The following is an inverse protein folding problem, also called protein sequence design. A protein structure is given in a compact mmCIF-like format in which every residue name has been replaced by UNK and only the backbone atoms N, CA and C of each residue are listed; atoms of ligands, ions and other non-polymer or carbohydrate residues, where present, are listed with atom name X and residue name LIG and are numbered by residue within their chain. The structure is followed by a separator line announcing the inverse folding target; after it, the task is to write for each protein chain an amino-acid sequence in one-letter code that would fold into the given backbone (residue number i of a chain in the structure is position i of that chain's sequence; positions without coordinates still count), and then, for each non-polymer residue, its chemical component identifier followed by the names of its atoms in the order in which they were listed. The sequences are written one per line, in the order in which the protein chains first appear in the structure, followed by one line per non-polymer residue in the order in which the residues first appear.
data_IF_080430626134
#
_entry.id   IF_080430626134
#
_cell.length_a   1.000
_cell.length_b   1.000
_cell.length_c   1.000
_cell.angle_alpha   90.00
_cell.angle_beta   90.00
_cell.angle_gamma   90.00
#
_symmetry.space_group_name_H-M   'P 1'
#
loop_
_entity.id
_entity.type
_entity.pdbx_description
1 polymer ?
#
# COMPACT_ATOMS: atom_id res chain seq x y z
N UNK A 1 10.37 -1.16 -0.44
CA UNK A 1 9.50 -0.88 -0.38
C UNK A 1 8.17 -1.83 -1.45
N UNK A 2 7.48 -2.47 -0.62
CA UNK A 2 6.63 -3.09 -0.98
C UNK A 2 5.62 -2.08 -1.48
N UNK A 3 5.12 -3.00 -3.04
CA UNK A 3 4.38 -4.10 -3.94
C UNK A 3 5.17 -4.67 -3.81
N UNK A 4 6.74 -3.95 -5.02
CA UNK A 4 7.30 -4.39 -6.22
C UNK A 4 8.61 -4.91 -5.46
N UNK A 5 9.09 -5.94 -5.98
CA UNK A 5 10.90 -6.16 -5.53
C UNK A 5 11.31 -5.41 -6.28
N UNK A 6 13.14 -5.28 -5.48
CA UNK A 6 13.72 -4.51 -5.58
C UNK A 6 14.34 -4.42 -6.99
N UNK A 7 14.33 -6.06 -7.19
CA UNK A 7 14.90 -5.76 -8.76
C UNK A 7 14.14 -5.11 -9.63
N UNK A 8 12.31 -5.01 -9.92
CA UNK A 8 11.70 -4.49 -10.45
C UNK A 8 11.95 -3.10 -10.87
N UNK A 9 12.44 -2.42 -9.57
CA UNK A 9 12.72 -0.43 -9.42
C UNK A 9 14.25 -0.78 -10.36
N UNK A 10 15.02 -1.32 -10.09
CA UNK A 10 16.15 -1.03 -10.88
C UNK A 10 15.59 -1.66 -12.42
N UNK A 11 14.75 -2.62 -12.75
CA UNK A 11 14.50 -2.35 -13.92
C UNK A 11 13.68 -0.95 -14.70
N UNK A 12 12.47 -0.83 -13.93
CA UNK A 12 11.96 0.52 -13.96
C UNK A 12 12.73 1.94 -14.11
N UNK A 13 13.60 2.13 -13.36
CA UNK A 13 15.03 3.08 -13.64
C UNK A 13 15.87 2.76 -15.04
N UNK A 14 16.10 1.63 -14.79
CA UNK A 14 16.94 1.20 -16.45
C UNK A 14 15.64 1.77 -17.86
N UNK A 15 14.76 1.29 -17.43
CA UNK A 15 13.75 1.41 -18.64
C UNK A 15 13.45 2.92 -18.77
N UNK A 16 13.30 3.87 -17.48
CA UNK A 16 13.20 5.29 -17.65
C UNK A 16 14.42 5.99 -18.35
N UNK A 17 15.70 5.75 -18.28
CA UNK A 17 16.75 6.11 -17.93
C UNK A 17 17.07 5.66 -20.11
N UNK A 18 16.37 4.54 -20.52
CA UNK A 18 16.73 4.31 -21.88
C UNK A 18 15.53 4.83 -23.05
N UNK A 19 14.43 5.16 -21.74
CA UNK A 19 13.50 6.21 -23.00
C UNK A 19 13.96 7.24 -22.71
N UNK A 20 14.30 8.21 -21.75
CA UNK A 20 15.08 9.59 -22.30
C UNK A 20 15.84 9.44 -23.20
N UNK A 21 16.81 8.47 -23.02
CA UNK A 21 17.86 8.14 -24.14
C UNK A 21 17.03 8.39 -25.51
N UNK A 22 16.28 7.35 -25.69
CA UNK A 22 15.70 7.27 -26.64
C UNK A 22 14.34 8.95 -27.95
N UNK A 23 14.15 9.87 -26.31
CA UNK A 23 13.54 10.90 -26.86
C UNK A 23 14.39 12.02 -26.78
N UNK A 24 15.52 12.10 -25.98
CA UNK A 24 16.43 12.57 -26.97
C UNK A 24 17.30 12.60 -28.40
N UNK A 25 17.33 11.52 -28.98
CA UNK A 25 17.49 10.88 -29.90
C UNK A 25 16.86 11.90 -30.90
N UNK A 26 15.17 11.48 -30.57
CA UNK A 26 14.48 11.61 -31.33
C UNK A 26 13.65 12.97 -31.90
N UNK A 27 14.13 13.57 -30.89
CA UNK A 27 13.47 15.14 -30.67
C UNK A 27 14.87 16.15 -30.14
N UNK A 28 16.41 15.85 -30.29
CA UNK A 28 17.36 17.00 -29.90
C UNK A 28 17.41 18.17 -31.36
N UNK A 29 16.95 17.58 -32.93
CA UNK A 29 17.40 18.64 -33.90
C UNK A 29 16.08 19.36 -33.98
N UNK A 30 14.45 18.64 -33.96
CA UNK A 30 13.94 19.67 -34.43
C UNK A 30 13.00 20.33 -33.29
N UNK A 31 13.45 20.58 -31.89
CA UNK A 31 12.71 21.02 -31.08
C UNK A 31 13.53 22.11 -30.40
N UNK A 32 12.86 23.28 -30.34
CA UNK A 32 13.45 24.40 -30.16
C UNK A 32 13.75 24.39 -28.54
N UNK A 33 13.35 23.64 -27.65
CA UNK A 33 13.60 24.05 -26.35
C UNK A 33 14.55 22.97 -25.75
N UNK A 34 15.20 22.19 -26.84
CA UNK A 34 16.16 21.56 -26.61
C UNK A 34 17.35 21.88 -27.53
N UNK A 35 17.70 22.34 -28.67
CA UNK A 35 18.80 22.69 -29.10
C UNK A 35 19.37 23.89 -29.04
N UNK A 36 18.49 24.56 -28.22
CA UNK A 36 19.99 25.74 -27.34
C UNK A 36 20.11 25.28 -26.31
N UNK A 37 20.09 24.09 -25.82
CA UNK A 37 20.95 23.82 -24.00
C UNK A 37 21.93 22.80 -24.39
N UNK A 38 22.62 22.65 -23.87
CA UNK A 38 24.00 21.59 -23.36
C UNK A 38 23.72 20.13 -23.30
N UNK A 39 24.27 19.39 -23.89
CA UNK A 39 23.61 17.61 -23.97
C UNK A 39 22.92 17.28 -22.97
N UNK A 40 23.85 17.21 -21.59
CA UNK A 40 23.83 16.77 -20.30
C UNK A 40 21.88 17.42 -19.81
N UNK A 41 21.75 18.58 -20.12
CA UNK A 41 20.33 19.46 -19.88
C UNK A 41 19.60 18.81 -20.77
N UNK A 42 19.69 18.26 -22.07
CA UNK A 42 18.70 17.59 -23.01
C UNK A 42 18.19 16.53 -22.38
N UNK A 43 19.33 15.96 -21.98
CA UNK A 43 19.34 14.21 -21.79
C UNK A 43 18.16 14.32 -20.27
N UNK A 44 18.51 15.25 -19.57
CA UNK A 44 18.24 15.10 -18.25
C UNK A 44 16.56 16.31 -18.37
N UNK A 45 16.18 17.04 -19.15
CA UNK A 45 14.65 17.38 -19.76
C UNK A 45 14.28 15.97 -20.48
N UNK A 46 14.61 15.31 -21.25
CA UNK A 46 14.31 13.74 -21.70
C UNK A 46 13.99 12.88 -21.25
N UNK A 47 14.87 12.55 -19.75
CA UNK A 47 14.33 12.13 -18.85
C UNK A 47 13.18 12.45 -17.95
N UNK A 48 13.37 13.52 -17.81
CA UNK A 48 12.21 13.95 -16.63
C UNK A 48 10.85 14.13 -17.58
N UNK A 49 10.62 14.35 -18.80
CA UNK A 49 9.43 13.98 -20.20
C UNK A 49 9.07 12.83 -20.03
N UNK A 50 10.12 12.13 -20.14
CA UNK A 50 9.89 10.45 -20.12
C UNK A 50 9.20 10.00 -18.61
N UNK A 51 9.67 10.98 -17.41
CA UNK A 51 9.10 10.15 -15.71
C UNK A 51 7.65 10.78 -15.96
N UNK A 52 7.41 12.18 -16.34
CA UNK A 52 6.25 12.46 -16.49
C UNK A 52 4.85 11.61 -16.62
N UNK A 53 5.37 11.61 -18.21
CA UNK A 53 4.40 10.57 -18.59
C UNK A 53 4.21 9.26 -18.35
N UNK A 54 5.26 8.67 -17.86
CA UNK A 54 5.21 7.34 -17.14
C UNK A 54 4.07 7.69 -16.12
N UNK A 55 4.28 8.46 -14.89
CA UNK A 55 3.25 8.47 -13.81
C UNK A 55 1.99 9.23 -14.21
N UNK A 56 1.81 9.39 -15.15
CA UNK A 56 0.61 10.24 -15.26
C UNK A 56 0.56 11.71 -15.77
N UNK A 57 1.38 12.34 -15.31
CA UNK A 57 2.18 13.53 -15.46
C UNK A 57 2.08 14.15 -17.18
N UNK A 58 1.48 15.61 -17.11
CA UNK A 58 2.02 16.49 -18.65
C UNK A 58 3.45 16.63 -19.32
N UNK A 59 3.47 16.50 -19.89
CA UNK A 59 5.17 17.14 -20.55
C UNK A 59 5.12 18.43 -20.64
N UNK A 60 6.81 18.90 -20.29
CA UNK A 60 7.03 20.13 -20.18
C UNK A 60 7.15 21.01 -21.35
N UNK A 61 7.16 19.97 -22.66
CA UNK A 61 7.25 20.31 -23.72
C UNK A 61 6.50 19.56 -24.57
N UNK A 62 6.26 19.77 -26.03
CA UNK A 62 5.38 19.12 -27.22
C UNK A 62 6.25 18.19 -27.78
N UNK A 63 5.96 17.10 -28.52
CA UNK A 63 6.85 16.68 -29.39
C UNK A 63 6.42 16.75 -30.73
N UNK A 64 7.46 17.33 -31.35
CA UNK A 64 7.30 17.64 -33.36
C UNK A 64 7.54 16.19 -34.10
N UNK A 65 8.59 15.88 -33.91
CA UNK A 65 8.26 14.56 -34.67
C UNK A 65 7.73 13.48 -34.71
N UNK A 66 6.88 13.12 -36.13
CA UNK A 66 6.35 11.94 -36.15
C UNK A 66 6.69 10.43 -35.22
N UNK A 67 8.13 10.35 -35.15
CA UNK A 67 8.03 9.38 -34.68
C UNK A 67 8.21 9.71 -32.97
N UNK A 68 8.54 10.71 -33.00
CA UNK A 68 8.58 11.44 -31.05
C UNK A 68 7.42 11.16 -30.59
N UNK A 69 6.16 11.18 -31.32
CA UNK A 69 4.91 11.05 -31.23
C UNK A 69 4.37 9.75 -31.16
N UNK A 70 4.84 8.47 -31.88
CA UNK A 70 4.19 7.30 -31.75
C UNK A 70 5.15 6.67 -30.30
N UNK A 71 6.49 6.96 -30.35
CA UNK A 71 7.54 6.59 -29.13
C UNK A 71 6.46 7.10 -27.69
N UNK A 72 5.84 8.47 -27.68
CA UNK A 72 5.21 8.77 -26.72
C UNK A 72 4.01 8.20 -26.29
N UNK A 73 2.91 7.89 -27.50
CA UNK A 73 2.49 6.83 -27.28
C UNK A 73 2.08 5.55 -26.37
N UNK A 74 3.37 4.95 -27.48
CA UNK A 74 3.48 3.50 -26.49
C UNK A 74 4.44 3.44 -24.78
N UNK A 75 4.92 4.66 -24.92
CA UNK A 75 5.21 5.43 -23.53
C UNK A 75 3.90 5.72 -22.09
N UNK A 76 2.96 6.14 -23.34
CA UNK A 76 1.33 6.26 -22.37
C UNK A 76 1.03 4.64 -22.11
N UNK A 77 0.36 3.84 -22.91
CA UNK A 77 0.70 2.49 -22.71
C UNK A 77 1.03 1.76 -21.62
N UNK A 78 2.80 1.73 -21.87
CA UNK A 78 3.38 1.38 -20.10
C UNK A 78 2.98 2.15 -19.38
N UNK A 79 3.00 3.16 -19.32
CA UNK A 79 2.81 4.42 -17.91
C UNK A 79 1.49 3.66 -17.25
N UNK A 80 0.44 3.69 -18.41
CA UNK A 80 -1.03 3.02 -17.65
C UNK A 80 -1.04 1.56 -17.05
N UNK A 81 -0.03 0.99 -17.31
CA UNK A 81 -0.35 -0.82 -17.53
C UNK A 81 0.67 -0.98 -16.17
N UNK A 82 1.72 -0.13 -15.85
CA UNK A 82 2.63 0.10 -14.82
C UNK A 82 1.60 0.49 -13.52
N UNK A 83 1.19 1.37 -13.51
CA UNK A 83 0.67 2.35 -12.57
C UNK A 83 -0.90 1.31 -12.01
N UNK A 84 -1.93 0.62 -12.92
CA UNK A 84 -2.36 -0.15 -12.73
C UNK A 84 -1.71 -1.53 -12.14
N UNK A 85 -0.69 -1.69 -12.46
CA UNK A 85 -0.16 -3.33 -11.95
C UNK A 85 0.67 -2.74 -10.27
N UNK A 86 1.00 -2.14 -10.44
CA UNK A 86 1.14 -1.35 -8.96
C UNK A 86 0.03 -0.97 -8.32
N UNK A 87 -1.31 -0.53 -8.53
CA UNK A 87 -2.37 -0.49 -7.97
C UNK A 87 -2.86 -1.59 -7.54
N UNK A 88 -2.79 -2.56 -8.56
CA UNK A 88 -3.67 -3.77 -8.00
C UNK A 88 -2.91 -4.78 -7.06
N UNK A 89 -1.24 -4.53 -7.48
CA UNK A 89 -0.39 -5.31 -6.34
C UNK A 89 -0.84 -4.97 -4.94
N UNK A 90 -0.61 -3.19 -4.85
CA UNK A 90 -0.66 -2.71 -3.41
C UNK A 90 -1.91 -3.26 -2.61
N UNK A 91 -3.44 -2.97 -3.68
CA UNK A 91 -4.28 -3.24 -3.35
C UNK A 91 -4.43 -4.75 -2.93
N UNK A 92 -4.01 -5.48 -3.25
CA UNK A 92 -3.99 -7.60 -3.29
C UNK A 92 -3.49 -7.50 -1.82
N UNK A 93 -1.92 -6.56 -1.53
CA UNK A 93 -1.63 -6.63 -0.22
C UNK A 93 -2.09 -5.75 0.61
N UNK A 94 -3.27 -5.05 0.60
CA UNK A 94 -3.93 -4.41 1.46
C UNK A 94 -5.29 -5.70 1.81
N UNK A 95 -5.80 -6.46 1.15
CA UNK A 95 -6.54 -7.62 1.17
C UNK A 95 -5.69 -8.59 1.49
N UNK A 96 -4.78 -8.71 1.76
CA UNK A 96 -3.68 -9.93 2.72
C UNK A 96 -3.58 -9.29 3.68
N UNK A 97 -3.52 -8.21 4.06
CA UNK A 97 -2.76 -7.88 4.96
C UNK A 97 -4.07 -7.70 6.09
N UNK A 98 -5.68 -7.62 5.57
CA UNK A 98 -6.91 -7.37 6.10
C UNK A 98 -7.36 -9.01 6.54
N UNK A 99 -6.60 -10.37 5.86
CA UNK A 99 -7.14 -11.22 5.80
C UNK A 99 -6.11 -12.22 7.19
N UNK A 100 -4.77 -12.07 7.43
CA UNK A 100 -3.92 -12.16 8.39
C UNK A 100 -4.13 -11.78 9.48
N UNK A 101 -4.93 -13.13 10.09
CA UNK A 101 -5.04 -13.56 11.60
C UNK A 101 -3.62 -13.51 12.24
N UNK A 102 -3.49 -13.52 13.42
CA UNK A 102 -2.02 -13.48 14.05
C UNK A 102 -1.47 -15.00 13.91
N UNK A 103 -2.09 -15.96 13.16
CA UNK A 103 -1.84 -17.28 12.96
C UNK A 103 -2.48 -17.41 11.66
N UNK A 104 -1.55 -18.02 10.57
CA UNK A 104 -1.95 -18.57 9.03
C UNK A 104 -2.13 -20.22 9.22
N UNK A 105 -2.03 -20.93 10.14
CA UNK A 105 -1.89 -22.59 9.97
C UNK A 105 -1.24 -23.09 10.88
N UNK A 106 -1.87 -24.87 10.69
CA UNK A 106 -0.88 -25.58 11.46
C UNK A 106 0.50 -25.23 12.06
N UNK A 107 1.65 -24.70 11.03
CA UNK A 107 2.90 -24.60 10.81
C UNK A 107 3.45 -23.55 11.93
N UNK A 108 2.36 -22.63 11.98
CA UNK A 108 2.98 -21.65 12.95
C UNK A 108 2.69 -21.95 14.17
N UNK A 109 1.74 -22.72 14.81
CA UNK A 109 2.30 -23.12 15.70
C UNK A 109 2.68 -24.36 16.62
N UNK A 110 3.36 -25.32 15.07
CA UNK A 110 4.37 -26.56 15.13
C UNK A 110 5.66 -25.39 15.65
N UNK A 111 5.96 -24.67 14.81
CA UNK A 111 7.35 -23.59 15.06
C UNK A 111 6.98 -22.69 15.83
N UNK A 112 6.11 -22.44 17.10
CA UNK A 112 5.92 -21.87 18.14
C UNK A 112 5.85 -20.50 18.14
N UNK A 113 5.02 -19.98 17.42
CA UNK A 113 4.39 -18.80 16.94
C UNK A 113 3.58 -18.18 18.05
N UNK A 114 3.22 -19.12 19.23
CA UNK A 114 1.95 -18.62 19.96
C UNK A 114 2.62 -20.16 21.02
N UNK A 115 2.87 -18.83 22.91
CA UNK A 115 3.20 -20.11 23.57
C UNK A 115 2.05 -21.10 23.68
N UNK A 116 2.43 -22.38 24.24
CA UNK A 116 1.64 -23.81 24.15
C UNK A 116 0.96 -23.30 25.32
N UNK A 117 1.04 -22.20 26.31
CA UNK A 117 -0.31 -22.28 27.58
C UNK A 117 -1.12 -21.26 26.77
N UNK A 118 -0.96 -20.71 25.85
CA UNK A 118 -2.39 -19.90 24.82
C UNK A 118 -2.76 -20.95 23.96
N UNK A 119 -2.69 -22.08 23.95
CA UNK A 119 -3.54 -23.30 22.76
C UNK A 119 -4.36 -23.85 23.97
N UNK A 120 -6.00 -23.89 23.34
CA UNK A 120 -6.63 -24.20 24.30
C UNK A 120 -6.59 -25.70 23.65
N UNK A 121 -6.92 -26.82 24.25
CA UNK A 121 -7.30 -28.54 23.93
C UNK A 121 -8.05 -28.77 24.57
N UNK A 122 -9.30 -29.69 24.02
CA UNK A 122 -10.01 -30.48 25.30
C UNK A 122 -9.70 -31.65 25.47
N UNK A 123 -9.47 -32.25 26.77
CA UNK A 123 -9.07 -32.85 27.22
C UNK A 123 -9.83 -33.94 26.84
N UNK A 124 -9.48 -35.64 27.14
CA UNK A 124 -10.28 -36.65 26.70
C UNK A 124 -10.91 -36.60 25.39
N UNK A 125 -10.36 -35.86 24.23
CA UNK A 125 -10.84 -36.55 22.83
C UNK A 125 -9.62 -36.56 22.37
N UNK A 126 -9.77 -37.06 20.37
CA UNK A 126 -9.04 -37.08 19.89
C UNK A 126 -8.09 -36.18 19.22
N UNK A 127 -8.62 -35.00 19.53
CA UNK A 127 -7.73 -33.34 19.71
C UNK A 127 -6.67 -33.63 20.25
N UNK A 128 -7.12 -33.75 21.49
CA UNK A 128 -5.66 -33.77 22.57
C UNK A 128 -4.51 -34.81 22.09
N UNK A 129 -4.98 -36.38 21.93
CA UNK A 129 -4.26 -37.40 21.18
C UNK A 129 -3.38 -36.75 19.77
N UNK A 130 -3.97 -36.02 19.17
CA UNK A 130 -3.35 -35.47 17.88
C UNK A 130 -2.40 -33.97 18.46
N UNK A 131 -2.56 -33.71 19.57
CA UNK A 131 -1.88 -32.04 19.93
C UNK A 131 -0.82 -32.93 20.86
N UNK A 132 -0.86 -34.01 21.19
CA UNK A 132 0.46 -34.89 22.20
C UNK A 132 1.14 -35.64 21.50
N UNK A 133 0.42 -36.13 19.72
CA UNK A 133 1.68 -36.21 18.80
C UNK A 133 2.33 -35.98 18.38
N UNK A 134 1.86 -34.87 17.90
CA UNK A 134 1.95 -34.16 16.27
C UNK A 134 2.59 -32.69 16.67
N UNK A 135 2.54 -32.08 17.80
CA UNK A 135 2.65 -30.95 18.19
C UNK A 135 3.72 -31.00 19.23
N UNK A 136 3.24 -31.09 20.23
CA UNK A 136 3.99 -31.18 22.07
C UNK A 136 4.84 -32.28 22.23
N UNK A 137 4.86 -32.99 21.40
CA UNK A 137 5.81 -34.65 21.50
C UNK A 137 5.39 -34.99 23.39
N UNK A 138 4.08 -35.32 23.04
CA UNK A 138 3.52 -36.16 24.01
C UNK A 138 3.75 -34.67 25.95
N UNK A 139 3.83 -33.81 25.16
CA UNK A 139 4.10 -33.15 27.02
C UNK A 139 2.50 -32.24 26.99
N UNK A 140 2.07 -32.22 27.97
CA UNK A 140 0.56 -31.59 28.54
C UNK A 140 0.82 -30.20 28.38
N UNK A 141 1.53 -29.32 27.85
CA UNK A 141 1.62 -28.13 28.04
C UNK A 141 0.65 -26.60 27.72
N UNK A 142 -0.68 -27.48 27.28
CA UNK A 142 -1.45 -26.44 26.68
C UNK A 142 -2.66 -25.93 27.46
N UNK A 143 -3.45 -25.02 27.19
CA UNK A 143 -4.73 -24.88 28.23
C UNK A 143 -5.78 -25.91 28.27
N UNK A 144 -5.81 -26.71 29.23
CA UNK A 144 -6.66 -27.42 29.22
C UNK A 144 -8.11 -27.04 29.89
N UNK A 145 -8.98 -27.87 28.48
CA UNK A 145 -10.48 -27.26 28.25
C UNK A 145 -11.37 -28.51 28.28
N UNK A 146 -12.36 -28.47 29.09
CA UNK A 146 -13.43 -29.71 29.02
C UNK A 146 -14.57 -29.51 28.35
N UNK A 147 -15.49 -28.21 27.53
CA UNK A 147 -16.12 -28.04 26.68
C UNK A 147 -16.27 -27.06 25.90
N UNK A 148 -16.67 -27.27 25.21
CA UNK A 148 -16.94 -25.92 23.68
C UNK A 148 -17.45 -24.68 24.31
N UNK A 149 -18.11 -24.64 25.32
CA UNK A 149 -18.34 -24.12 25.63
C UNK A 149 -17.47 -22.85 26.41
N UNK A 150 -16.43 -23.78 27.34
CA UNK A 150 -15.67 -22.82 28.09
C UNK A 150 -14.15 -22.79 27.37
N UNK A 151 -13.83 -23.65 25.71
CA UNK A 151 -13.74 -23.06 24.78
C UNK A 151 -13.16 -21.41 24.14
N UNK A 152 -15.08 -21.44 23.68
CA UNK A 152 -15.59 -20.21 23.66
C UNK A 152 -15.08 -19.42 24.20
N UNK A 153 -15.50 -19.40 25.73
CA UNK A 153 -15.58 -18.03 26.69
C UNK A 153 -14.08 -17.92 26.61
N UNK A 154 -13.10 -18.94 27.16
CA UNK A 154 -11.63 -18.88 27.39
C UNK A 154 -11.04 -18.02 26.03
N UNK A 155 -11.80 -17.89 25.06
CA UNK A 155 -10.83 -17.53 23.66
C UNK A 155 -11.52 -16.05 23.49
N UNK A 156 -12.74 -15.83 24.23
CA UNK A 156 -13.45 -13.97 24.40
C UNK A 156 -12.60 -13.62 24.95
N UNK A 157 -12.68 -14.36 26.66
CA UNK A 157 -11.81 -13.66 27.63
C UNK A 157 -10.32 -13.04 27.20
N UNK A 158 -9.45 -13.76 25.97
CA UNK A 158 -8.26 -13.90 25.45
C UNK A 158 -7.71 -14.70 25.98
N UNK A 159 -7.86 -15.61 26.83
CA UNK A 159 -6.83 -16.28 27.52
C UNK A 159 -6.40 -17.33 26.94
N UNK A 160 -7.08 -17.82 26.07
CA UNK A 160 -5.75 -18.67 24.41
C UNK A 160 -6.25 -17.92 23.15
N UNK A 161 -5.44 -18.03 22.09
CA UNK A 161 -5.19 -17.67 21.02
C UNK A 161 -5.49 -18.13 20.00
N UNK A 162 -5.68 -20.22 20.76
CA UNK A 162 -5.80 -20.85 19.43
C UNK A 162 -6.37 -22.00 20.27
N UNK A 163 -7.65 -22.51 19.43
CA UNK A 163 -7.92 -23.71 19.85
C UNK A 163 -8.29 -24.94 18.79
N UNK A 164 -8.16 -25.82 18.71
CA UNK A 164 -8.26 -27.15 17.56
C UNK A 164 -9.77 -27.52 17.88
N UNK A 165 -10.43 -27.97 16.59
CA UNK A 165 -11.93 -28.54 16.08
C UNK A 165 -12.16 -29.39 14.73
N UNK A 166 -12.58 -30.28 14.99
CA UNK A 166 -13.09 -30.91 13.21
C UNK A 166 -13.69 -29.34 12.52
N UNK A 167 -13.41 -29.96 11.20
CA UNK A 167 -13.69 -28.85 10.30
C UNK A 167 -15.00 -28.47 9.83
N UNK A 168 -16.15 -29.35 10.01
CA UNK A 168 -17.47 -29.38 9.84
C UNK A 168 -18.23 -28.79 11.02
N UNK A 169 -17.66 -29.29 12.37
CA UNK A 169 -17.92 -28.40 13.70
C UNK A 169 -17.67 -27.20 13.80
N UNK A 170 -15.94 -26.53 13.84
CA UNK A 170 -15.69 -25.46 13.51
C UNK A 170 -16.63 -24.22 12.47
N UNK A 171 -16.33 -25.10 11.14
CA UNK A 171 -17.27 -24.30 9.83
C UNK A 171 -18.37 -24.05 10.19
N UNK A 172 -19.69 -24.53 10.95
CA UNK A 172 -20.85 -24.19 12.04
C UNK A 172 -20.45 -23.98 12.43
N UNK A 173 -19.63 -23.78 13.34
CA UNK A 173 -19.94 -22.98 15.06
C UNK A 173 -19.37 -21.52 14.56
N UNK A 174 -18.37 -21.31 13.57
CA UNK A 174 -18.28 -19.99 13.10
C UNK A 174 -19.21 -19.51 12.14
N UNK A 175 -20.30 -19.90 11.72
CA UNK A 175 -20.67 -19.63 10.77
C UNK A 175 -21.97 -18.96 11.49
N UNK A 176 -22.77 -19.97 12.18
CA UNK A 176 -23.78 -20.00 13.03
C UNK A 176 -24.07 -19.47 14.57
N UNK A 177 -23.49 -19.65 14.79
CA UNK A 177 -23.13 -19.77 16.83
C UNK A 177 -22.11 -18.20 16.89
N UNK A 178 -20.74 -18.77 16.75
CA UNK A 178 -20.00 -16.96 17.22
C UNK A 178 -19.31 -16.24 16.05
N UNK A 179 -19.88 -15.35 15.86
CA UNK A 179 -19.35 -14.57 14.40
C UNK A 179 -18.30 -14.13 14.61
N UNK A 180 -17.59 -14.04 15.88
CA UNK A 180 -16.86 -12.92 16.42
C UNK A 180 -15.27 -14.10 16.23
N UNK A 181 -15.59 -15.66 16.20
CA UNK A 181 -14.27 -16.70 15.67
C UNK A 181 -14.32 -16.37 14.17
N UNK A 182 -12.93 -16.54 13.99
CA UNK A 182 -12.79 -16.94 12.46
C UNK A 182 -12.17 -18.81 12.44
N UNK A 183 -12.39 -19.03 11.48
CA UNK A 183 -11.69 -20.14 10.97
C UNK A 183 -10.34 -20.29 10.43
N UNK A 184 -8.73 -20.70 10.21
CA UNK A 184 -7.65 -20.49 10.45
C UNK A 184 -7.34 -21.55 9.77
N UNK A 185 -6.57 -21.19 8.38
CA UNK A 185 -5.62 -22.51 8.11
C UNK A 185 -6.34 -23.79 7.14
N UNK A 186 -5.96 -24.58 6.59
CA UNK A 186 -6.78 -25.44 5.89
C UNK A 186 -6.84 -26.88 7.04
N UNK A 187 -7.13 -27.82 6.37
CA UNK A 187 -7.20 -29.19 6.95
C UNK A 187 -6.36 -29.89 7.34
N UNK A 188 -5.52 -30.16 8.40
CA UNK A 188 -4.48 -30.86 8.66
C UNK A 188 -4.20 -32.14 9.14
N UNK A 189 -5.77 -32.53 9.79
CA UNK A 189 -5.48 -34.04 9.97
C UNK A 189 -6.48 -35.40 9.21
N UNK A 190 -6.54 -36.06 8.20
CA UNK A 190 -7.50 -36.14 7.54
C UNK A 190 -8.30 -37.81 8.01
N UNK A 191 -8.13 -37.27 9.53
CA UNK A 191 -9.69 -38.27 10.49
C UNK A 191 -11.02 -38.44 9.59
N UNK A 192 -11.51 -39.68 10.02
CA UNK A 192 -12.57 -40.26 9.31
C UNK A 192 -13.62 -40.54 10.32
N UNK A 193 -15.02 -39.67 10.27
CA UNK A 193 -15.89 -40.38 11.38
C UNK A 193 -16.68 -41.64 10.92
N UNK A 194 -16.81 -42.63 11.54
CA UNK A 194 -17.35 -44.28 11.54
C UNK A 194 -18.56 -44.39 12.37
N UNK A 195 -19.08 -45.19 11.65
CA UNK A 195 -20.48 -45.61 12.67
C UNK A 195 -19.90 -46.81 13.30
N UNK A 196 -19.44 -46.78 14.28
CA UNK A 196 -19.68 -48.72 15.28
C UNK A 196 -20.50 -49.15 15.36
N UNK A 197 -20.20 -50.39 14.88
CA UNK A 197 -21.09 -51.47 15.05
C UNK A 197 -20.88 -52.41 15.97
N UNK A 198 -21.61 -53.76 16.20
CA UNK A 198 -21.56 -54.84 16.35
C UNK A 198 -20.52 -55.51 15.90
N UNK A 199 -19.35 -56.33 15.88
CA UNK A 199 -18.55 -57.36 14.98
C UNK A 199 -19.42 -58.25 14.22
N UNK A 200 -20.15 -58.63 15.27
CA UNK A 200 -21.23 -60.45 14.23
C UNK A 200 -22.35 -59.50 13.88
N UNK A 201 -22.56 -58.08 13.67
CA UNK A 201 -24.20 -57.34 13.12
C UNK A 201 -24.36 -58.01 11.97
N UNK A 202 -25.54 -58.48 11.73
CA UNK A 202 -26.20 -59.08 10.46
C UNK A 202 -26.56 -58.06 9.18
N UNK A 203 -26.53 -56.91 10.10
CA UNK A 203 -26.47 -55.97 8.45
C UNK A 203 -25.75 -55.04 8.65
N UNK A 204 -24.36 -55.40 9.00
CA UNK A 204 -23.36 -54.24 8.60
C UNK A 204 -23.52 -53.86 7.13
N UNK A 205 -23.50 -54.86 6.14
CA UNK A 205 -22.64 -54.92 4.68
C UNK A 205 -24.16 -54.25 4.49
N UNK A 206 -25.39 -53.79 4.77
CA UNK A 206 -27.05 -52.93 4.47
C UNK A 206 -26.47 -51.66 4.72
N UNK A 207 -25.79 -51.63 5.85
CA UNK A 207 -25.39 -50.56 6.20
C UNK A 207 -24.53 -49.70 5.36
N UNK A 208 -22.97 -50.41 5.12
CA UNK A 208 -22.02 -50.12 4.40
C UNK A 208 -23.05 -49.84 2.77
N UNK A 209 -23.69 -50.41 2.07
CA UNK A 209 -24.14 -50.27 0.50
C UNK A 209 -25.41 -49.24 0.76
N UNK A 210 -25.81 -48.70 1.72
CA UNK A 210 -26.96 -48.05 1.83
C UNK A 210 -26.36 -46.67 2.26
N UNK A 211 -25.38 -46.44 2.78
CA UNK A 211 -23.97 -45.22 3.20
C UNK A 211 -23.39 -44.82 1.56
N UNK A 212 -23.26 -45.82 0.93
CA UNK A 212 -22.63 -45.33 -0.72
C UNK A 212 -23.67 -44.76 -1.21
N UNK A 213 -24.70 -45.59 -1.60
CA UNK A 213 -25.84 -44.92 -1.86
C UNK A 213 -26.08 -43.85 -1.90
N UNK A 214 -26.08 -43.28 -0.63
CA UNK A 214 -26.91 -41.43 0.38
C UNK A 214 -25.61 -40.73 -0.43
N UNK A 215 -24.23 -41.51 -0.63
CA UNK A 215 -23.12 -40.59 -1.79
C UNK A 215 -23.05 -40.20 -2.99
N UNK A 216 -23.74 -41.54 -3.61
CA UNK A 216 -23.54 -41.78 -4.97
C UNK A 216 -25.24 -40.64 -5.60
N UNK A 217 -26.01 -40.85 -5.07
CA UNK A 217 -27.02 -39.84 -4.70
C UNK A 217 -26.99 -38.35 -4.44
N UNK A 218 -25.83 -37.80 -4.11
CA UNK A 218 -25.56 -36.62 -3.41
C UNK A 218 -26.18 -35.92 -2.34
N UNK A 219 -27.06 -37.07 -1.47
CA UNK A 219 -27.95 -36.92 -0.60
C UNK A 219 -27.12 -36.56 0.89
N UNK A 220 -26.01 -37.01 0.88
CA UNK A 220 -24.81 -36.51 1.78
C UNK A 220 -24.60 -34.90 1.58
N UNK A 221 -23.75 -34.89 0.26
CA UNK A 221 -23.86 -33.06 -0.33
C UNK A 221 -24.66 -32.41 0.28
N UNK A 222 -26.20 -32.84 0.00
CA UNK A 222 -27.55 -31.84 0.73
C UNK A 222 -27.54 -31.66 2.05
N UNK A 223 -26.91 -32.72 2.42
CA UNK A 223 -27.39 -32.95 4.25
C UNK A 223 -26.18 -32.19 4.48
N UNK A 224 -24.60 -31.77 4.01
CA UNK A 224 -23.73 -30.89 4.58
C UNK A 224 -24.17 -29.23 4.20
N UNK A 225 -24.75 -28.83 2.81
CA UNK A 225 -25.45 -27.65 2.58
C UNK A 225 -26.00 -26.96 3.36
N UNK A 226 -27.10 -27.91 3.61
CA UNK A 226 -28.34 -27.82 4.43
C UNK A 226 -27.63 -27.13 5.85
N UNK A 227 -27.09 -28.05 6.81
CA UNK A 227 -26.61 -28.24 8.10
C UNK A 227 -25.65 -26.69 8.30
N UNK A 228 -24.56 -26.97 7.37
CA UNK A 228 -23.35 -26.71 7.72
C UNK A 228 -22.83 -25.43 7.03
N UNK A 229 -23.76 -25.08 5.66
CA UNK A 229 -23.20 -24.03 4.30
C UNK A 229 -23.87 -22.86 4.62
N UNK A 230 -25.26 -23.02 5.26
CA UNK A 230 -26.12 -21.62 5.48
C UNK A 230 -25.23 -21.18 6.89
N UNK A 231 -25.33 -19.91 6.49
CA UNK A 231 -24.69 -18.69 6.98
C UNK A 231 -25.81 -18.08 7.98
N UNK A 232 -25.80 -17.89 9.43
CA UNK A 232 -26.80 -17.53 9.75
C UNK A 232 -25.98 -15.76 10.56
N UNK A 233 -24.45 -15.68 10.68
CA UNK A 233 -23.52 -14.74 11.01
C UNK A 233 -23.70 -13.80 10.03
N UNK A 234 -23.68 -12.51 10.06
CA UNK A 234 -23.30 -11.94 8.55
C UNK A 234 -22.23 -12.27 8.12
N UNK A 235 -21.76 -12.18 6.70
CA UNK A 235 -20.65 -12.33 6.32
C UNK A 235 -19.78 -10.89 7.33
N UNK A 236 -18.30 -11.53 7.83
CA UNK A 236 -18.04 -10.21 8.67
C UNK A 236 -17.55 -9.17 8.08
N UNK A 237 -18.76 -7.76 7.61
CA UNK A 237 -18.38 -6.63 7.27
C UNK A 237 -17.08 -6.37 7.75
N UNK A 238 -15.98 -6.63 6.63
CA UNK A 238 -14.93 -6.08 7.23
C UNK A 238 -14.34 -5.11 7.58
N UNK A 239 -14.53 -4.85 8.64
CA UNK A 239 -14.81 -3.13 9.61
C UNK A 239 -14.26 -2.55 9.30
N UNK A 240 -14.25 -1.55 8.62
CA UNK A 240 -13.48 -1.01 7.58
C UNK A 240 -12.56 -0.06 8.25
N UNK A 241 -11.50 -0.88 8.39
CA UNK A 241 -10.34 -0.08 9.13
C UNK A 241 -9.54 0.57 8.15
N UNK A 242 -9.98 2.00 8.40
CA UNK A 242 -9.69 3.11 7.59
C UNK A 242 -7.91 2.90 7.73
N UNK A 243 -7.18 3.16 6.10
CA UNK A 243 -5.76 3.38 6.46
C UNK A 243 -5.27 4.58 7.38
N UNK A 244 -5.05 3.21 8.43
CA UNK A 244 -4.13 4.27 9.20
C UNK A 244 -2.80 4.82 8.99
N UNK A 245 -2.64 5.69 9.87
CA UNK A 245 -1.40 6.98 9.74
C UNK A 245 -0.40 6.18 9.50
N UNK A 246 -0.22 4.98 10.45
CA UNK A 246 1.52 3.67 10.33
C UNK A 246 1.75 3.01 8.71
N UNK A 247 0.84 3.20 7.95
CA UNK A 247 0.84 2.48 6.55
C UNK A 247 1.19 3.73 5.84
N UNK A 248 0.69 4.80 5.85
CA UNK A 248 1.07 6.21 4.95
C UNK A 248 2.33 6.46 5.35
N UNK A 249 2.82 6.75 6.89
CA UNK A 249 3.72 7.07 7.19
C UNK A 249 5.06 7.25 6.57
N UNK A 250 5.42 6.45 5.97
CA UNK A 250 6.60 6.20 5.18
C UNK A 250 6.42 7.31 4.16
N UNK A 251 5.83 6.80 2.96
CA UNK A 251 5.51 8.62 1.92
C UNK A 251 5.77 9.51 2.61
N UNK A 252 5.22 10.01 3.73
CA UNK A 252 5.11 11.37 4.69
C UNK A 252 6.52 11.66 4.47
N UNK A 253 7.03 10.82 5.18
CA UNK A 253 8.74 10.49 5.93
C UNK A 253 9.84 10.84 4.58
N UNK A 254 9.49 10.15 3.05
CA UNK A 254 10.14 10.49 1.63
C UNK A 254 9.51 11.59 1.72
N UNK A 255 8.24 11.95 1.59
CA UNK A 255 8.16 13.46 1.01
C UNK A 255 9.15 14.45 1.91
N UNK A 256 9.14 14.54 3.32
CA UNK A 256 9.74 15.37 3.94
C UNK A 256 11.09 15.56 3.67
N UNK A 257 12.28 14.20 3.45
CA UNK A 257 13.79 14.11 3.05
C UNK A 257 12.99 14.81 1.85
N UNK A 258 12.76 14.50 0.70
CA UNK A 258 12.61 15.63 -0.76
C UNK A 258 12.19 16.62 -0.80
N UNK A 259 11.69 17.55 0.45
CA UNK A 259 11.46 18.81 0.27
C UNK A 259 12.97 19.67 0.87
N UNK A 260 13.13 18.86 1.92
CA UNK A 260 14.34 19.37 2.79
C UNK A 260 15.26 19.29 1.46
N UNK A 261 15.45 18.06 0.86
CA UNK A 261 16.86 18.34 -0.11
C UNK A 261 16.61 19.43 -1.24
N UNK A 262 15.71 19.47 -1.87
CA UNK A 262 15.07 20.28 -2.26
C UNK A 262 15.84 22.07 -1.94
N UNK A 263 15.07 22.46 -1.33
CA UNK A 263 15.80 23.34 -0.15
C UNK A 263 17.03 24.02 -0.04
N UNK A 264 17.68 22.63 0.02
CA UNK A 264 19.33 22.47 0.85
C UNK A 264 19.88 22.99 -1.03
N UNK A 265 19.24 22.56 -1.72
CA UNK A 265 19.86 22.63 -3.31
C UNK A 265 19.60 23.59 -3.91
N UNK A 266 18.21 24.87 -3.33
CA UNK A 266 18.04 25.68 -3.79
C UNK A 266 18.64 26.99 -3.23
N UNK A 267 18.78 26.77 -1.75
CA UNK A 267 20.07 27.27 -0.95
C UNK A 267 21.47 27.13 -1.60
N UNK A 268 21.47 26.09 -1.84
CA UNK A 268 23.18 26.22 -2.36
C UNK A 268 23.65 27.14 -3.73
N UNK A 269 22.59 26.35 -4.29
CA UNK A 269 22.75 27.14 -6.21
C UNK A 269 22.43 28.37 -6.13
N UNK A 270 21.43 28.94 -4.89
CA UNK A 270 21.45 30.32 -4.49
C UNK A 270 22.15 31.16 -3.78
N UNK A 271 23.44 30.23 -2.87
CA UNK A 271 24.08 31.07 -1.85
C UNK A 271 25.06 32.22 -2.97
N UNK A 272 25.76 32.24 -3.79
CA UNK A 272 26.24 33.73 -4.50
C UNK A 272 25.44 34.80 -4.81
N UNK A 273 24.06 34.55 -5.38
CA UNK A 273 23.36 35.46 -5.84
C UNK A 273 22.97 36.03 -3.79
N UNK A 274 22.80 35.34 -2.89
CA UNK A 274 22.29 35.83 -1.64
C UNK A 274 23.59 36.17 -0.82
N UNK A 275 25.08 35.83 -1.18
CA UNK A 275 25.63 36.99 -0.93
C UNK A 275 26.07 38.03 -1.80
N UNK A 276 25.49 38.20 -2.89
CA UNK A 276 25.97 39.49 -3.57
C UNK A 276 24.83 40.63 -3.09
N UNK A 277 23.54 40.06 -2.78
CA UNK A 277 22.55 40.75 -1.90
C UNK A 277 22.86 41.25 -0.68
N UNK A 278 23.05 40.54 0.19
CA UNK A 278 23.58 41.11 1.83
C UNK A 278 24.99 41.95 1.51
N UNK A 279 25.76 41.88 0.43
CA UNK A 279 27.04 42.41 0.02
C UNK A 279 26.31 44.30 -0.59
N UNK A 280 25.52 44.03 -1.21
CA UNK A 280 24.64 45.24 -1.57
C UNK A 280 24.16 46.12 -0.64
N UNK A 281 23.30 45.29 0.00
CA UNK A 281 22.48 45.73 1.63
C UNK A 281 23.78 46.73 2.32
N UNK A 282 24.58 45.80 2.99
CA UNK A 282 25.70 46.72 3.68
C UNK A 282 26.19 47.76 3.49
N UNK A 283 26.65 47.79 2.00
CA UNK A 283 27.15 48.82 1.35
C UNK A 283 26.13 50.50 1.01
N UNK A 284 25.23 49.93 0.89
CA UNK A 284 24.33 51.43 0.65
C UNK A 284 24.09 52.38 2.15
N UNK A 285 24.53 52.06 3.03
CA UNK A 285 24.66 52.92 4.15
C UNK A 285 25.75 54.23 4.02
N UNK A 286 26.44 54.09 3.24
CA UNK A 286 27.21 55.58 3.22
C UNK A 286 26.87 56.89 2.31
N UNK A 287 26.39 57.78 3.09
CA UNK A 287 25.90 58.78 2.70
C UNK A 287 27.30 59.96 2.45
N UNK A 288 27.43 60.95 1.50
CA UNK A 288 28.27 61.56 1.22
C UNK A 288 27.69 62.65 2.38
N UNK A 289 28.63 63.16 3.46
CA UNK A 289 28.40 64.09 4.19
C UNK A 289 28.82 65.14 3.72
N UNK A 290 29.08 65.90 2.43
CA UNK A 290 29.68 67.49 1.84
C UNK A 290 29.34 68.37 2.44
N UNK A 291 30.65 68.68 3.15
CA UNK A 291 30.81 70.09 4.25
C UNK A 291 31.29 71.53 3.14
N UNK A 292 30.04 72.31 2.94
CA UNK A 292 30.28 73.14 2.64
C UNK A 292 29.43 74.41 2.84
N UNK A 293 30.31 75.60 3.37
CA UNK A 293 30.13 76.88 4.37
C UNK A 293 29.21 77.46 3.46
N UNK A 294 28.19 78.23 3.85
CA UNK A 294 27.18 79.29 3.58
C UNK A 294 28.11 80.53 2.63
N UNK A 295 27.71 80.83 1.23
CA UNK A 295 26.92 82.53 1.26
C UNK A 295 25.94 82.52 0.74
N UNK A 296 24.85 83.60 1.20
CA UNK A 296 23.86 84.01 1.01
C UNK A 296 23.74 85.28 0.25
N UNK A 297 23.16 85.25 -0.94
CA UNK A 297 22.24 86.21 -1.91
C UNK A 297 21.19 85.97 -2.83
N UNK A 298 20.32 86.77 -2.83
CA UNK A 298 19.29 86.44 -3.35
C UNK A 298 18.81 86.94 -4.92
N UNK A 299 18.08 86.00 -5.67
CA UNK A 299 17.05 87.21 -6.87
C UNK A 299 16.28 85.87 -7.43
N UNK A 300 15.14 85.88 -6.95
CA UNK A 300 13.97 86.45 -7.90
C UNK A 300 14.40 85.97 -9.43
N UNK A 301 12.92 85.16 -9.76
CA UNK A 301 12.45 84.65 -11.06
C UNK A 301 10.95 84.29 -10.88
N UNK A 302 9.79 84.74 -11.25
CA UNK A 302 8.37 83.75 -11.65
C UNK A 302 8.57 82.72 -11.82
N UNK A 303 7.54 81.86 -11.60
CA UNK A 303 5.91 81.97 -12.06
C UNK A 303 6.22 81.37 -13.38
N UNK A 304 5.75 79.82 -13.21
CA UNK A 304 4.80 79.39 -14.48
C UNK A 304 4.19 77.72 -14.24
N UNK A 305 2.97 77.56 -13.77
CA UNK A 305 1.91 76.14 -14.04
C UNK A 305 1.29 76.55 -14.97
N UNK A 306 0.78 75.68 -16.20
CA UNK A 306 -0.06 74.61 -15.70
C UNK A 306 0.49 73.14 -16.26
N UNK A 307 -0.42 72.10 -16.81
CA UNK A 307 -1.47 71.68 -16.15
C UNK A 307 -1.78 69.80 -16.26
N UNK A 308 -2.61 69.44 -16.09
CA UNK A 308 -2.99 68.05 -16.13
C UNK A 308 -4.01 67.81 -17.12
N UNK A 309 -4.78 66.57 -17.97
CA UNK A 309 -5.79 65.63 -16.93
C UNK A 309 -5.60 64.22 -17.25
N UNK A 310 -6.23 63.87 -16.52
CA UNK A 310 -6.97 62.73 -16.57
C UNK A 310 -6.50 61.09 -16.64
N UNK A 311 -6.74 60.14 -16.17
CA UNK A 311 -7.88 59.19 -15.95
C UNK A 311 -8.26 58.64 -17.60
N UNK A 312 -9.07 57.40 -17.77
CA UNK A 312 -9.14 56.22 -16.67
C UNK A 312 -8.95 55.23 -17.75
N UNK A 313 -8.00 54.14 -17.40
CA UNK A 313 -9.29 52.96 -16.41
C UNK A 313 -8.47 51.59 -16.17
N UNK A 314 -9.29 50.48 -15.47
CA UNK A 314 -8.90 49.82 -15.12
C UNK A 314 -9.89 48.48 -15.71
N UNK A 315 -9.44 47.40 -16.24
CA UNK A 315 -10.23 46.07 -16.55
C UNK A 315 -9.64 44.56 -16.32
N UNK A 316 -10.20 44.36 -15.23
CA UNK A 316 -9.92 42.60 -15.01
C UNK A 316 -10.98 42.17 -15.93
N UNK A 317 -10.28 41.11 -16.73
CA UNK A 317 -11.42 39.79 -17.38
C UNK A 317 -10.52 38.79 -16.93
N UNK A 318 -11.22 37.36 -15.56
CA UNK A 318 -11.16 36.27 -15.79
C UNK A 318 -11.63 35.71 -16.75
N UNK A 319 -11.57 34.56 -17.48
CA UNK A 319 -12.41 33.25 -16.88
C UNK A 319 -10.70 32.31 -17.93
#
# INVERSE_FOLDING_TARGET
MKPFARNLWWLALGTLIYAGVIMWLLERNDNEVLENRSICSQIVMSIWYCFGNIVGYGADFNTRTSPGRLFTASLYILGLILVASYTANLASQLTIAKSTGIISGIDDIKNGKIPFNRIGVIVQTAVEDYYLREISNGAPNYYRLYTDTEMYNSKSEGLIDASFMDSGTAEYVTNNIYCNLTLVGNDFNQDIFGIVISQEWIYAQDLDVTILSLRESGELDRLREKWFQRKICPDSVVQSDEIGVEAICGLFLVFGIASILSLLLFVWKKRHNVKSYFYKLMHKQEFPVETRAAEIRPSNESFERPQAPQHTSIDLCFF
#
